data_IF_690773557167
#
_entry.id   IF_690773557167
#
_cell.length_a   1.000
_cell.length_b   1.000
_cell.length_c   1.000
_cell.angle_alpha   90.00
_cell.angle_beta   90.00
_cell.angle_gamma   90.00
#
_symmetry.space_group_name_H-M   'P 1'
#
loop_
_entity.id
_entity.type
_entity.pdbx_description
1 polymer ?
#
# COMPACT_ATOMS: atom_id res chain seq x y z
N UNK A 1 20.44 -2.09 2.41
CA UNK A 1 19.88 -0.86 2.31
C UNK A 1 18.38 -1.34 2.49
N UNK A 2 17.62 -1.26 1.56
CA UNK A 2 16.71 -1.55 1.12
C UNK A 2 15.82 -2.58 1.62
N UNK A 3 16.46 -3.64 1.77
CA UNK A 3 15.47 -4.84 2.16
C UNK A 3 15.67 -4.82 3.69
N UNK A 4 16.19 -4.05 4.71
CA UNK A 4 15.73 -4.01 5.96
C UNK A 4 14.49 -2.99 6.47
N UNK A 5 14.23 -1.61 5.61
CA UNK A 5 12.96 -1.33 5.27
C UNK A 5 11.73 -2.35 5.16
N UNK A 6 12.03 -2.95 4.30
CA UNK A 6 10.54 -4.03 3.91
C UNK A 6 10.75 -4.67 5.07
N UNK A 7 11.57 -5.55 6.12
CA UNK A 7 11.01 -5.85 7.02
C UNK A 7 11.00 -5.97 8.09
N UNK A 8 11.07 -4.25 8.44
CA UNK A 8 10.42 -3.34 9.95
C UNK A 8 8.97 -3.49 9.47
N UNK A 9 8.86 -2.85 8.36
CA UNK A 9 7.19 -2.40 7.85
C UNK A 9 6.26 -3.71 8.03
N UNK A 10 6.84 -4.89 7.45
CA UNK A 10 6.29 -6.32 8.18
C UNK A 10 5.86 -6.36 9.04
N UNK A 11 6.74 -6.41 10.45
CA UNK A 11 6.16 -6.25 11.69
C UNK A 11 5.22 -4.94 12.14
N UNK A 12 5.80 -4.04 11.97
CA UNK A 12 4.99 -2.31 12.07
C UNK A 12 3.51 -2.81 11.51
N UNK A 13 3.20 -3.55 10.77
CA UNK A 13 2.15 -3.00 10.21
C UNK A 13 1.18 -4.81 10.01
N UNK A 14 1.08 -5.83 9.93
CA UNK A 14 0.95 -6.98 10.18
C UNK A 14 -0.28 -7.11 10.56
N UNK A 15 -1.16 -6.26 11.63
CA UNK A 15 -2.22 -5.92 11.98
C UNK A 15 -3.21 -5.20 10.16
N UNK A 16 -2.53 -4.44 9.95
CA UNK A 16 -3.34 -3.51 9.04
C UNK A 16 -3.82 -4.52 7.89
N UNK A 17 -2.46 -5.07 7.63
CA UNK A 17 -2.01 -6.05 6.63
C UNK A 17 -3.32 -7.45 6.80
N UNK A 18 -3.51 -7.88 7.83
CA UNK A 18 -4.24 -9.08 8.02
C UNK A 18 -5.80 -8.82 7.25
N UNK A 19 -6.66 -7.02 8.35
CA UNK A 19 -7.63 -6.40 8.21
C UNK A 19 -7.71 -6.20 6.95
N UNK A 20 -6.61 -5.70 5.86
CA UNK A 20 -6.79 -5.48 4.52
C UNK A 20 -7.36 -6.96 3.71
N UNK A 21 -7.00 -7.82 3.82
CA UNK A 21 -6.36 -9.31 3.36
C UNK A 21 -7.79 -9.98 3.10
N UNK A 22 -8.06 -9.74 4.71
CA UNK A 22 -9.73 -10.38 4.94
C UNK A 22 -10.87 -9.36 4.43
N UNK A 23 -10.83 -8.18 4.86
CA UNK A 23 -11.94 -7.43 3.98
C UNK A 23 -11.60 -7.49 2.41
N UNK A 24 -10.47 -7.23 2.05
CA UNK A 24 -10.66 -6.88 0.06
C UNK A 24 -10.24 -8.36 -0.39
N UNK A 25 -10.59 -9.49 -0.41
CA UNK A 25 -10.00 -10.43 -0.80
C UNK A 25 -9.37 -10.78 -2.49
N UNK A 26 -9.89 -9.51 -3.34
CA UNK A 26 -9.06 -9.12 -4.60
C UNK A 26 -7.39 -8.56 -4.56
N UNK A 27 -7.52 -8.30 -3.31
CA UNK A 27 -6.18 -8.03 -3.21
C UNK A 27 -5.34 -8.76 -3.19
N UNK A 28 -3.97 -8.20 -4.02
CA UNK A 28 -3.18 -9.48 -4.15
C UNK A 28 -1.73 -9.20 -2.88
N UNK A 29 -0.77 -10.11 -2.85
CA UNK A 29 0.12 -9.97 -2.21
C UNK A 29 0.88 -8.24 -2.27
N UNK A 30 1.07 -8.10 -4.15
CA UNK A 30 1.76 -6.41 -4.38
C UNK A 30 1.00 -5.58 -3.95
N UNK A 31 -0.59 -5.69 -3.83
CA UNK A 31 -1.45 -4.99 -3.30
C UNK A 31 -1.34 -4.37 -1.83
N UNK A 32 -1.20 -5.39 -0.92
CA UNK A 32 -1.09 -5.85 0.27
C UNK A 32 0.38 -4.57 0.78
N UNK A 33 1.33 -5.06 -0.12
CA UNK A 33 2.27 -4.57 -0.07
C UNK A 33 2.43 -2.74 -0.10
N UNK A 34 1.52 -2.61 -1.51
CA UNK A 34 1.91 -0.77 -1.42
C UNK A 34 0.92 -0.31 -0.33
N UNK A 35 0.02 -1.09 -0.03
CA UNK A 35 -0.85 -0.40 1.22
C UNK A 35 0.07 -0.10 2.44
N UNK A 36 1.22 -1.19 2.73
CA UNK A 36 1.44 -0.46 3.81
C UNK A 36 2.90 0.56 3.62
N UNK A 37 3.24 0.49 2.31
CA UNK A 37 4.11 1.58 1.95
C UNK A 37 3.31 2.67 2.05
N UNK A 38 2.14 3.20 1.03
CA UNK A 38 1.20 3.87 1.62
C UNK A 38 1.14 4.48 2.70
N UNK A 39 0.95 3.93 3.81
CA UNK A 39 0.57 3.80 5.16
C UNK A 39 1.29 4.35 5.67
N UNK A 40 2.79 4.25 5.29
CA UNK A 40 4.31 4.61 6.07
C UNK A 40 4.69 5.88 5.30
N UNK A 41 3.63 6.26 4.65
CA UNK A 41 4.06 7.68 3.94
C UNK A 41 4.99 7.43 2.79
N UNK A 42 5.87 6.53 2.43
CA UNK A 42 6.84 6.52 1.57
C UNK A 42 6.81 7.43 0.25
N UNK A 43 7.17 7.84 -0.25
CA UNK A 43 7.50 8.84 -1.23
C UNK A 43 6.82 7.53 -2.41
N UNK A 44 6.30 8.32 -3.68
CA UNK A 44 6.20 7.25 -4.41
C UNK A 44 7.19 7.09 -5.68
N UNK A 45 8.45 8.22 -5.61
CA UNK A 45 9.35 7.49 -6.22
C UNK A 45 10.14 6.25 -5.44
N UNK A 46 10.13 6.75 -4.09
CA UNK A 46 10.77 5.44 -3.51
C UNK A 46 10.11 4.23 -2.93
N UNK A 47 9.01 4.08 -3.60
CA UNK A 47 8.05 3.07 -3.61
C UNK A 47 8.28 2.00 -5.09
N UNK A 48 9.01 2.93 -6.22
CA UNK A 48 9.10 2.85 -7.47
C UNK A 48 10.54 2.04 -7.27
N UNK A 49 11.54 2.92 -6.62
CA UNK A 49 13.04 1.99 -6.39
C UNK A 49 12.83 1.06 -5.62
N UNK A 50 11.76 0.70 -4.17
CA UNK A 50 11.71 -0.40 -3.50
C UNK A 50 11.20 -1.90 -4.43
N UNK A 51 10.16 -1.39 -5.34
CA UNK A 51 9.48 -2.35 -6.11
C UNK A 51 9.96 -2.70 -7.34
N UNK A 52 11.31 -2.13 -7.74
CA UNK A 52 12.12 -1.88 -8.94
C UNK A 52 11.05 -1.89 -10.51
N UNK A 53 10.56 -0.71 -10.19
CA UNK A 53 9.40 -0.46 -11.53
C UNK A 53 9.71 1.41 -11.43
N UNK A 54 8.79 1.61 -12.51
CA UNK A 54 8.82 2.99 -12.91
C UNK A 54 7.91 3.86 -11.76
N UNK A 55 7.49 5.29 -11.45
CA UNK A 55 6.84 5.92 -10.60
C UNK A 55 5.44 6.07 -11.15
N UNK A 56 5.44 5.64 -13.00
CA UNK A 56 4.22 5.68 -13.38
C UNK A 56 2.90 4.33 -13.09
N UNK A 57 4.28 3.11 -13.33
CA UNK A 57 3.88 2.06 -12.90
C UNK A 57 3.28 1.95 -11.23
N UNK A 58 3.51 3.15 -10.59
CA UNK A 58 3.34 3.03 -9.17
C UNK A 58 1.92 3.84 -9.06
N UNK A 59 2.02 4.89 -10.21
CA UNK A 59 0.55 5.77 -10.30
C UNK A 59 -0.50 4.84 -10.53
N UNK A 60 -0.30 3.90 -11.69
CA UNK A 60 -1.39 3.07 -12.41
C UNK A 60 -1.81 2.08 -11.22
N UNK A 61 -0.87 1.55 -10.55
CA UNK A 61 -0.93 0.44 -8.86
C UNK A 61 -2.44 1.27 -7.75
N UNK A 62 -2.09 2.29 -7.54
CA UNK A 62 -2.95 3.42 -6.93
C UNK A 62 -4.04 3.65 -7.56
N UNK A 63 -4.35 4.75 -8.81
CA UNK A 63 -5.35 3.83 -9.41
C UNK A 63 -6.33 2.47 -9.08
N UNK A 64 -5.39 1.49 -9.58
CA UNK A 64 -6.36 0.18 -9.49
C UNK A 64 -6.87 -0.11 -8.26
N UNK A 65 -5.85 0.03 -7.22
CA UNK A 65 -6.11 0.13 -6.29
C UNK A 65 -7.22 0.82 -5.31
N UNK A 66 -7.63 2.06 -5.78
CA UNK A 66 -8.85 2.83 -5.10
C UNK A 66 -9.86 2.06 -6.10
N UNK A 67 -9.93 1.58 -7.13
CA UNK A 67 -11.11 1.01 -7.59
C UNK A 67 -11.48 -0.57 -6.68
N UNK A 68 -10.08 -1.47 -6.37
CA UNK A 68 -10.47 -2.70 -5.59
C UNK A 68 -11.19 -2.19 -4.18
N UNK A 69 -10.54 -1.27 -3.43
CA UNK A 69 -10.66 -1.27 -2.21
C UNK A 69 -12.82 -0.15 -2.80
N UNK A 70 -12.90 0.27 -3.62
CA UNK A 70 -14.04 1.37 -3.81
C UNK A 70 -13.66 2.62 -2.95
N UNK A 71 -12.40 2.61 -2.72
CA UNK A 71 -12.46 3.88 -2.36
C UNK A 71 -12.61 5.31 -2.83
N UNK A 72 -13.23 6.70 -1.96
CA UNK A 72 -13.70 7.73 -2.80
C UNK A 72 -12.98 8.34 -3.20
N UNK A 73 -12.94 9.25 -4.25
CA UNK A 73 -12.00 10.07 -5.30
C UNK A 73 -10.89 11.15 -4.53
N UNK A 74 -11.68 11.46 -3.72
CA UNK A 74 -11.33 12.76 -2.66
C UNK A 74 -10.62 12.26 -1.51
N UNK A 75 -11.25 11.18 -1.31
CA UNK A 75 -10.19 10.06 -0.06
C UNK A 75 -8.96 10.09 0.18
N UNK A 76 -7.60 10.53 1.13
CA UNK A 76 -6.16 10.16 0.94
C UNK A 76 -6.01 8.76 1.10
N UNK A 77 -5.22 8.33 0.82
CA UNK A 77 -4.58 6.99 1.48
C UNK A 77 -4.52 6.79 2.74
N UNK A 78 -3.57 8.54 3.40
CA UNK A 78 -3.70 8.11 4.66
C UNK A 78 -4.67 8.14 5.78
N UNK A 79 -5.80 8.74 5.44
CA UNK A 79 -6.99 8.58 6.16
C UNK A 79 -7.95 6.96 5.84
N UNK A 80 -8.10 6.78 4.65
CA UNK A 80 -8.87 5.31 4.62
C UNK A 80 -7.69 4.24 4.92
N UNK A 81 -6.41 4.15 5.27
CA UNK A 81 -5.81 3.33 5.38
C UNK A 81 -5.85 3.47 7.29
N UNK A 82 -5.93 4.21 7.84
CA UNK A 82 -6.38 4.84 8.95
C UNK A 82 -7.70 4.30 10.05
N UNK A 83 -8.65 4.36 8.89
CA UNK A 83 -10.05 4.07 9.04
C UNK A 83 -10.27 2.38 9.13
N UNK A 84 -9.00 1.74 8.61
CA UNK A 84 -8.88 0.29 8.70
C UNK A 84 -8.83 -0.32 10.09
N UNK A 85 -7.45 0.66 11.03
CA UNK A 85 -6.98 -0.13 11.89
C UNK A 85 -7.54 0.25 12.97
#
# INVERSE_FOLDING_TARGET
MVNNLVLELHGKYTTLRQKLSSKYAALTEYDLRLCIMLKANIPTKDIALLLNITPDSVKKAKHRLRRKMKMHPRLSWHEFLDSIN
#
